data_IF_307595300945
#
_entry.id   IF_307595300945
#
_cell.length_a   1.000
_cell.length_b   1.000
_cell.length_c   1.000
_cell.angle_alpha   90.00
_cell.angle_beta   90.00
_cell.angle_gamma   90.00
#
_symmetry.space_group_name_H-M   'P 1'
#
loop_
_entity.id
_entity.type
_entity.pdbx_description
1 polymer ?
#
# COMPACT_ATOMS: atom_id res chain seq x y z
N UNK A 1 33.11 18.96 -20.52
CA UNK A 1 31.82 18.46 -20.34
C UNK A 1 31.05 20.12 -20.15
N UNK A 2 29.93 21.01 -21.14
CA UNK A 2 29.38 22.07 -21.05
C UNK A 2 28.96 22.52 -20.25
N UNK A 3 28.80 23.81 -19.36
CA UNK A 3 27.74 23.64 -18.46
C UNK A 3 25.97 23.21 -18.66
N UNK A 4 25.85 22.97 -19.70
CA UNK A 4 24.26 22.80 -20.27
C UNK A 4 24.36 21.44 -19.89
N UNK A 5 25.52 20.64 -20.15
CA UNK A 5 26.08 19.14 -19.96
C UNK A 5 25.68 18.60 -18.75
N UNK A 6 26.35 19.46 -17.77
CA UNK A 6 26.43 19.68 -16.37
C UNK A 6 24.99 19.29 -15.79
N UNK A 7 23.90 20.74 -16.57
CA UNK A 7 22.75 20.68 -15.59
C UNK A 7 22.10 19.51 -15.98
N UNK A 8 22.12 19.27 -17.06
CA UNK A 8 21.40 18.09 -17.47
C UNK A 8 21.55 16.78 -16.78
N UNK A 9 23.22 16.38 -16.28
CA UNK A 9 23.29 15.17 -15.70
C UNK A 9 22.91 15.20 -14.11
N UNK A 10 23.01 16.97 -13.66
CA UNK A 10 22.26 17.39 -12.16
C UNK A 10 20.36 16.70 -12.65
N UNK A 11 20.06 17.07 -13.17
CA UNK A 11 18.70 16.87 -13.18
C UNK A 11 18.39 15.22 -13.43
N UNK A 12 18.82 14.43 -14.06
CA UNK A 12 19.14 13.28 -14.48
C UNK A 12 19.43 12.51 -12.98
N UNK A 13 20.29 12.93 -12.15
CA UNK A 13 20.49 12.16 -10.79
C UNK A 13 19.41 12.29 -9.93
N UNK A 14 19.11 14.04 -9.77
CA UNK A 14 18.14 14.51 -8.82
C UNK A 14 16.53 13.14 -9.29
N UNK A 15 16.29 13.51 -10.66
CA UNK A 15 14.88 12.93 -10.99
C UNK A 15 15.23 10.99 -10.31
N UNK A 16 17.16 10.23 -10.55
CA UNK A 16 16.56 8.88 -10.44
C UNK A 16 16.66 8.49 -8.54
N UNK A 17 17.63 9.98 -7.83
CA UNK A 17 17.36 9.32 -6.37
C UNK A 17 15.87 10.07 -6.05
N UNK A 18 15.43 10.63 -6.82
CA UNK A 18 13.43 10.76 -6.40
C UNK A 18 13.20 9.49 -6.93
N UNK A 19 13.11 8.78 -7.53
CA UNK A 19 12.39 7.83 -8.29
C UNK A 19 13.26 6.28 -7.21
N UNK A 20 14.26 6.57 -6.98
CA UNK A 20 14.69 5.63 -5.57
C UNK A 20 13.77 5.53 -4.56
N UNK A 21 13.65 6.96 -4.08
CA UNK A 21 12.89 6.92 -2.63
C UNK A 21 11.30 6.59 -2.73
N UNK A 22 11.43 7.07 -3.93
CA UNK A 22 9.44 6.81 -4.47
C UNK A 22 9.40 5.19 -3.94
N UNK A 23 10.01 4.33 -5.03
CA UNK A 23 10.05 2.78 -5.01
C UNK A 23 10.36 2.30 -3.41
N UNK A 24 11.21 2.96 -2.62
CA UNK A 24 11.76 2.51 -1.31
C UNK A 24 10.14 2.84 0.00
N UNK A 25 10.00 4.02 -0.25
CA UNK A 25 8.83 4.09 0.72
C UNK A 25 7.73 3.45 0.07
N UNK A 26 6.98 3.16 -1.44
CA UNK A 26 6.25 2.18 -2.08
C UNK A 26 6.71 0.71 -1.48
N UNK A 27 7.67 0.49 -1.23
CA UNK A 27 7.74 -1.13 -0.95
C UNK A 27 7.63 -1.35 0.72
N UNK A 28 8.00 0.09 1.37
CA UNK A 28 7.51 0.16 3.20
C UNK A 28 6.35 0.12 3.35
N UNK A 29 5.43 1.13 2.42
CA UNK A 29 3.92 1.44 3.17
C UNK A 29 3.21 -0.29 2.58
N UNK A 30 3.58 -0.83 1.54
CA UNK A 30 3.02 -2.10 1.31
C UNK A 30 3.51 -3.43 2.35
N UNK A 31 4.35 -3.43 2.84
CA UNK A 31 4.57 -4.17 3.45
C UNK A 31 3.60 -3.47 4.93
N UNK A 32 3.61 -2.67 5.40
CA UNK A 32 2.74 -2.15 6.32
C UNK A 32 2.04 -2.53 6.20
N UNK A 33 0.79 -2.30 5.14
CA UNK A 33 -0.57 -2.87 4.27
C UNK A 33 -0.69 -4.48 4.89
N UNK A 34 0.40 -5.21 4.29
CA UNK A 34 0.22 -6.63 4.74
C UNK A 34 0.18 -6.95 5.76
N UNK A 35 1.22 -6.44 6.72
CA UNK A 35 1.48 -6.63 8.26
C UNK A 35 0.05 -6.11 8.73
N UNK A 36 -0.43 -4.73 8.49
CA UNK A 36 -1.57 -4.67 9.32
C UNK A 36 -2.95 -5.49 8.93
N UNK A 37 -2.77 -6.18 7.82
CA UNK A 37 -4.04 -7.36 7.07
C UNK A 37 -3.51 -8.96 7.87
N UNK A 38 -2.65 -8.87 8.27
CA UNK A 38 -2.49 -10.64 8.78
C UNK A 38 -2.54 -10.13 10.38
N UNK A 39 -2.46 -9.42 10.67
CA UNK A 39 -2.60 -9.21 12.24
C UNK A 39 -4.37 -8.91 12.74
N UNK A 40 -4.91 -8.67 11.47
CA UNK A 40 -6.38 -7.87 11.63
C UNK A 40 -6.51 -9.22 11.43
N UNK A 41 -6.45 -10.18 10.66
CA UNK A 41 -6.94 -11.74 10.11
C UNK A 41 -6.66 -12.61 11.45
N UNK A 42 -5.94 -12.49 11.67
CA UNK A 42 -5.34 -13.62 13.10
C UNK A 42 -6.29 -12.93 13.59
N UNK A 43 -6.83 -11.49 14.40
CA UNK A 43 -7.26 -11.13 15.55
C UNK A 43 -8.82 -11.41 15.70
N UNK A 44 -9.38 -11.63 14.33
CA UNK A 44 -10.74 -11.87 13.78
C UNK A 44 -10.92 -13.03 14.12
N UNK A 45 -10.02 -14.13 13.39
CA UNK A 45 -10.10 -15.81 13.79
C UNK A 45 -10.05 -15.91 14.91
N UNK A 46 -9.18 -15.48 16.07
CA UNK A 46 -8.97 -15.76 17.46
C UNK A 46 -10.12 -15.39 18.31
N UNK A 47 -10.54 -14.30 18.09
CA UNK A 47 -12.10 -14.15 18.63
C UNK A 47 -12.89 -14.68 18.13
N UNK A 48 -13.51 -15.10 16.69
CA UNK A 48 -14.51 -15.92 16.69
C UNK A 48 -14.42 -17.31 17.31
N UNK A 49 -13.45 -17.96 17.11
CA UNK A 49 -13.04 -19.37 17.83
C UNK A 49 -13.31 -19.38 19.33
N UNK A 50 -12.71 -18.35 20.16
CA UNK A 50 -13.16 -17.91 21.77
C UNK A 50 -14.54 -17.80 21.98
N UNK A 51 -15.18 -17.16 21.16
CA UNK A 51 -16.68 -16.92 21.34
C UNK A 51 -17.67 -18.07 20.81
N UNK A 52 -16.48 -19.31 19.74
CA UNK A 52 -17.60 -20.13 19.36
C UNK A 52 -17.43 -21.16 20.33
N UNK A 53 -16.06 -21.41 21.01
CA UNK A 53 -15.89 -22.33 22.22
C UNK A 53 -16.69 -21.94 23.17
N UNK A 54 -17.19 -20.63 23.91
CA UNK A 54 -17.97 -19.96 24.81
C UNK A 54 -19.19 -20.54 24.60
N UNK A 55 -19.70 -20.32 23.05
CA UNK A 55 -21.33 -21.10 22.41
C UNK A 55 -21.68 -21.79 22.61
N UNK A 56 -20.57 -23.37 22.13
CA UNK A 56 -21.00 -24.41 22.18
C UNK A 56 -20.08 -24.73 23.44
N UNK A 57 -19.61 -24.26 24.58
CA UNK A 57 -19.81 -24.88 25.85
C UNK A 57 -21.35 -24.37 26.78
N UNK A 58 -22.17 -23.69 26.37
CA UNK A 58 -23.17 -23.66 26.89
C UNK A 58 -24.19 -23.88 25.66
N UNK A 59 -24.14 -24.85 24.69
CA UNK A 59 -25.36 -25.52 23.89
C UNK A 59 -26.13 -24.56 23.18
N UNK A 60 -25.22 -22.88 22.83
CA UNK A 60 -25.98 -22.20 21.86
C UNK A 60 -25.82 -22.33 20.45
N UNK A 61 -26.14 -23.08 20.10
CA UNK A 61 -25.85 -23.92 18.91
C UNK A 61 -26.12 -22.47 17.66
N UNK A 62 -27.11 -21.90 17.99
CA UNK A 62 -27.58 -21.09 16.72
C UNK A 62 -26.71 -19.87 17.10
N UNK A 63 -25.69 -19.34 18.26
CA UNK A 63 -24.77 -18.39 18.44
C UNK A 63 -23.71 -18.72 17.67
N UNK A 64 -23.43 -20.06 17.69
CA UNK A 64 -22.00 -20.45 17.10
C UNK A 64 -21.86 -20.12 15.88
N UNK A 65 -23.27 -20.66 15.34
CA UNK A 65 -23.63 -20.45 13.44
C UNK A 65 -23.48 -18.80 13.37
N UNK A 66 -24.16 -17.95 14.14
CA UNK A 66 -23.94 -16.36 13.85
C UNK A 66 -22.91 -16.06 14.07
N UNK A 67 -21.71 -16.32 14.59
CA UNK A 67 -20.45 -16.08 15.11
C UNK A 67 -19.06 -16.52 13.45
N UNK A 68 -19.57 -17.52 13.18
CA UNK A 68 -19.28 -17.57 11.71
C UNK A 68 -19.83 -16.97 10.83
N UNK A 69 -20.50 -16.47 10.58
CA UNK A 69 -21.27 -15.54 9.51
C UNK A 69 -20.52 -14.41 9.99
N UNK A 70 -20.18 -13.60 11.35
CA UNK A 70 -19.79 -12.71 11.38
C UNK A 70 -18.36 -12.92 11.34
N UNK A 71 -17.82 -13.42 11.39
CA UNK A 71 -16.08 -13.69 11.06
C UNK A 71 -15.88 -13.97 9.76
N UNK A 72 -16.88 -14.75 9.03
CA UNK A 72 -16.41 -14.36 7.16
C UNK A 72 -16.75 -13.22 6.68
N UNK A 73 -17.94 -12.55 7.35
CA UNK A 73 -17.96 -10.92 6.91
C UNK A 73 -16.48 -10.01 7.21
N UNK A 74 -16.68 -10.27 8.57
CA UNK A 74 -15.04 -9.20 8.81
C UNK A 74 -13.67 -9.68 8.15
N UNK A 75 -13.40 -11.06 7.61
CA UNK A 75 -12.65 -11.26 7.19
C UNK A 75 -12.70 -10.92 5.45
N UNK A 76 -13.85 -10.78 4.80
CA UNK A 76 -14.13 -10.02 3.48
C UNK A 76 -13.66 -8.62 3.71
N UNK A 77 -14.17 -8.16 4.99
CA UNK A 77 -14.08 -6.58 5.04
C UNK A 77 -12.56 -6.48 4.99
N UNK A 78 -11.70 -6.98 5.52
CA UNK A 78 -10.35 -6.90 5.68
C UNK A 78 -9.32 -7.12 4.88
N UNK A 79 -10.15 -8.19 3.90
CA UNK A 79 -9.32 -8.44 2.29
C UNK A 79 -9.59 -7.28 1.44
N UNK A 80 -11.06 -6.77 1.30
CA UNK A 80 -11.50 -5.64 0.38
C UNK A 80 -10.55 -4.65 1.02
N UNK A 81 -10.63 -4.34 2.31
CA UNK A 81 -9.86 -3.19 2.43
C UNK A 81 -8.02 -3.20 2.39
N UNK A 82 -7.83 -3.95 1.88
CA UNK A 82 -6.25 -4.53 1.68
C UNK A 82 -6.32 -3.83 0.23
N UNK A 83 -6.91 -4.59 -0.46
CA UNK A 83 -7.26 -4.20 -1.87
C UNK A 83 -7.00 -3.16 -1.98
N UNK A 84 -8.75 -2.39 -1.34
CA UNK A 84 -8.51 -1.11 -1.35
C UNK A 84 -7.42 0.03 -1.36
N UNK A 85 -6.58 -0.63 -0.14
CA UNK A 85 -5.31 0.56 0.56
C UNK A 85 -4.02 0.58 -1.16
N UNK A 86 -3.75 -1.10 -1.23
CA UNK A 86 -3.12 -1.52 -2.15
C UNK A 86 -3.25 -0.94 -3.95
N UNK A 87 -4.63 -0.84 -4.30
CA UNK A 87 -4.70 0.14 -5.42
C UNK A 87 -4.73 1.81 -5.26
N UNK A 88 -5.06 2.51 -4.00
CA UNK A 88 -4.66 3.43 -3.64
C UNK A 88 -3.03 3.76 -4.00
N UNK A 89 -2.30 3.26 -3.29
CA UNK A 89 -1.15 3.14 -2.86
C UNK A 89 -0.23 3.16 -4.22
N UNK A 90 -0.72 2.30 -5.27
CA UNK A 90 -0.58 2.14 -6.97
C UNK A 90 -0.63 2.83 -7.63
N UNK A 91 -1.85 3.93 -7.09
CA UNK A 91 -2.29 4.89 -8.01
C UNK A 91 -2.09 5.86 -7.72
N UNK A 92 -0.94 6.27 -6.53
CA UNK A 92 -0.46 7.34 -5.35
C UNK A 92 1.30 6.99 -5.95
N UNK A 93 2.23 6.27 -6.50
CA UNK A 93 3.21 5.73 -6.76
C UNK A 93 2.54 6.02 -8.54
N UNK A 94 2.14 5.67 -8.93
CA UNK A 94 2.03 6.14 -10.58
C UNK A 94 1.89 7.50 -10.59
N UNK A 95 1.07 8.15 -10.07
CA UNK A 95 1.44 9.85 -10.18
C UNK A 95 2.20 10.42 -9.80
N UNK A 96 2.45 10.26 -9.16
CA UNK A 96 4.26 10.84 -8.25
C UNK A 96 5.50 10.75 -9.01
N UNK A 97 5.63 9.56 -9.87
CA UNK A 97 6.71 8.61 -10.73
C UNK A 97 6.34 9.96 -12.05
N UNK A 98 4.69 10.10 -12.74
CA UNK A 98 4.29 10.32 -13.72
C UNK A 98 4.78 12.14 -13.94
N UNK A 99 4.31 13.07 -12.94
CA UNK A 99 4.72 14.13 -12.12
C UNK A 99 6.83 14.18 -12.17
N UNK A 100 7.35 13.30 -11.78
CA UNK A 100 8.97 13.53 -11.49
C UNK A 100 9.38 13.52 -13.34
N UNK A 101 8.94 12.46 -14.17
CA UNK A 101 9.12 12.52 -15.56
C UNK A 101 9.04 13.98 -16.16
N UNK A 102 7.42 14.33 -15.90
CA UNK A 102 7.34 15.63 -16.77
C UNK A 102 8.58 16.92 -16.04
N UNK A 103 8.43 17.03 -14.62
CA UNK A 103 9.24 17.63 -14.47
C UNK A 103 11.24 17.80 -14.99
N UNK A 104 11.62 16.47 -14.73
CA UNK A 104 12.62 15.84 -15.22
C UNK A 104 12.57 16.97 -17.16
N UNK A 105 11.57 16.20 -17.60
CA UNK A 105 11.63 16.63 -18.76
C UNK A 105 11.75 18.33 -19.52
N UNK A 106 10.27 19.22 -18.59
CA UNK A 106 10.61 20.50 -18.65
C UNK A 106 12.02 21.30 -18.08
N UNK A 107 12.83 20.73 -17.10
CA UNK A 107 14.06 20.85 -16.75
C UNK A 107 14.87 20.87 -18.25
N UNK A 108 14.90 19.82 -18.41
CA UNK A 108 15.85 19.63 -19.36
C UNK A 108 15.75 20.44 -21.26
N UNK A 109 14.25 20.42 -21.37
CA UNK A 109 13.76 21.72 -22.26
C UNK A 109 14.26 23.07 -22.47
N UNK A 110 14.90 23.63 -20.80
CA UNK A 110 14.73 24.51 -20.56
C UNK A 110 16.58 24.91 -20.65
N UNK A 111 17.20 23.79 -20.59
CA UNK A 111 18.28 23.68 -20.81
C UNK A 111 18.94 23.38 -22.06
N UNK A 112 18.09 23.11 -23.08
CA UNK A 112 18.70 23.35 -24.40
C UNK A 112 17.77 24.57 -25.06
N UNK A 113 17.43 25.28 -24.44
CA UNK A 113 17.26 26.89 -25.01
C UNK A 113 17.94 28.13 -24.46
N UNK A 114 19.47 27.74 -23.59
CA UNK A 114 20.71 28.70 -23.35
C UNK A 114 21.85 28.25 -23.54
#
# INVERSE_FOLDING_TARGET
MTDNEKFKNMIENAYFQQKQMIELNYTQFKNMIENAFLQQKQMIETNASIMKNYSNIFGNNEIASNIEKVELHFLSLNDESKKSMINQLDLIKANILSNAIKIKGEYNNMANIG
#
